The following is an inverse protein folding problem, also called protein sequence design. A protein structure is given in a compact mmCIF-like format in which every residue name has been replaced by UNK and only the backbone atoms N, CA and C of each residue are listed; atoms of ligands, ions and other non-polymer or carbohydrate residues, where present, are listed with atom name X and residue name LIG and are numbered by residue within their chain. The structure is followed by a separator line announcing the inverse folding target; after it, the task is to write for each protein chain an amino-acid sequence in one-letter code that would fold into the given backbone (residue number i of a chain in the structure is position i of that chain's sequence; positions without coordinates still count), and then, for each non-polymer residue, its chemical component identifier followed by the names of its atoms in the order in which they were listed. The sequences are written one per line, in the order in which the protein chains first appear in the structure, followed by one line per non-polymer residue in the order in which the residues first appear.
data_IF_964656840739
#
_entry.id   IF_964656840739
#
_cell.length_a   1.000
_cell.length_b   1.000
_cell.length_c   1.000
_cell.angle_alpha   90.00
_cell.angle_beta   90.00
_cell.angle_gamma   90.00
#
_symmetry.space_group_name_H-M   'P 1'
#
loop_
_entity.id
_entity.type
_entity.pdbx_description
1 polymer ?
#
# COMPACT_ATOMS: atom_id res chain seq x y z
N UNK A 1 11.12 -8.72 -36.13
CA UNK A 1 10.15 -8.37 -34.99
C UNK A 1 11.27 -7.40 -34.03
N UNK A 2 10.84 -6.44 -33.90
CA UNK A 2 11.65 -5.71 -33.11
C UNK A 2 11.03 -6.57 -31.54
N UNK A 3 12.21 -6.40 -30.62
CA UNK A 3 11.78 -7.45 -29.27
C UNK A 3 12.01 -6.07 -28.65
N UNK A 4 11.06 -5.70 -27.93
CA UNK A 4 10.46 -5.10 -27.16
C UNK A 4 12.02 -5.52 -25.60
N UNK A 5 13.18 -3.84 -25.57
CA UNK A 5 13.67 -4.03 -24.31
C UNK A 5 12.66 -3.04 -23.50
N UNK A 6 13.15 -3.63 -22.17
CA UNK A 6 12.82 -2.79 -20.92
C UNK A 6 14.25 -1.53 -20.88
N UNK A 7 14.15 -0.40 -21.17
CA UNK A 7 15.23 0.70 -20.96
C UNK A 7 15.33 1.30 -19.29
N UNK A 8 15.62 0.83 -18.63
CA UNK A 8 15.56 1.48 -16.92
C UNK A 8 16.79 2.44 -17.27
N UNK A 9 16.34 3.53 -17.30
CA UNK A 9 17.44 4.81 -17.14
C UNK A 9 17.56 4.88 -15.34
N UNK A 10 18.64 3.72 -15.13
CA UNK A 10 19.35 4.96 -13.65
C UNK A 10 18.71 4.41 -11.96
N UNK A 11 19.17 2.79 -11.87
CA UNK A 11 19.20 2.20 -10.86
C UNK A 11 20.08 2.87 -9.74
N UNK A 12 19.69 3.68 -9.02
CA UNK A 12 20.70 3.98 -7.45
C UNK A 12 20.02 2.68 -6.99
N UNK A 13 21.23 2.17 -5.87
CA UNK A 13 21.25 1.14 -4.99
C UNK A 13 21.62 1.88 -3.71
N UNK A 14 20.58 2.25 -2.59
CA UNK A 14 20.94 2.24 -1.07
C UNK A 14 19.78 1.19 -0.45
N UNK A 15 20.77 0.43 0.26
CA UNK A 15 20.82 -0.97 0.70
C UNK A 15 19.29 -1.75 1.18
N UNK A 16 18.40 -0.62 1.55
CA UNK A 16 16.87 -1.63 1.48
C UNK A 16 16.01 -0.30 1.12
N UNK A 17 15.38 -0.29 -0.39
CA UNK A 17 14.23 0.46 -0.90
C UNK A 17 14.30 0.65 -2.45
N UNK A 18 14.04 -0.54 -3.68
CA UNK A 18 13.67 -0.08 -4.78
C UNK A 18 12.29 0.62 -5.55
N UNK A 19 12.91 1.84 -5.65
CA UNK A 19 12.33 2.55 -6.27
C UNK A 19 11.72 2.51 -7.55
N UNK A 20 10.34 2.00 -7.90
CA UNK A 20 9.75 2.00 -9.66
C UNK A 20 9.34 3.25 -10.07
N UNK A 21 9.95 3.82 -10.84
CA UNK A 21 9.22 4.67 -11.82
C UNK A 21 8.34 4.17 -12.84
N UNK A 22 7.10 3.93 -12.41
CA UNK A 22 6.36 3.20 -14.13
C UNK A 22 5.49 4.16 -14.68
N UNK A 23 5.55 4.34 -15.93
CA UNK A 23 5.13 5.24 -16.33
C UNK A 23 3.89 4.45 -17.55
N UNK A 24 2.57 4.93 -17.46
CA UNK A 24 1.68 4.14 -18.49
C UNK A 24 1.79 4.13 -19.91
N UNK A 25 2.94 3.81 -20.57
CA UNK A 25 3.35 3.82 -21.30
C UNK A 25 1.84 3.71 -23.10
N UNK A 26 0.71 4.40 -23.03
CA UNK A 26 -0.34 4.69 -23.81
C UNK A 26 -0.98 3.39 -24.13
N UNK A 27 -1.45 2.72 -23.95
CA UNK A 27 -1.95 1.52 -24.56
C UNK A 27 -3.47 1.47 -24.15
N UNK A 28 -4.21 1.51 -25.11
CA UNK A 28 -5.89 1.51 -24.44
C UNK A 28 -6.07 0.16 -23.94
N UNK A 29 -6.63 0.33 -22.79
CA UNK A 29 -7.15 -0.65 -21.43
C UNK A 29 -7.58 -1.72 -22.52
N UNK A 30 -6.78 -2.44 -22.85
CA UNK A 30 -7.44 -3.72 -24.09
C UNK A 30 -8.84 -4.81 -23.13
N UNK A 31 -9.33 -4.41 -22.04
CA UNK A 31 -9.82 -5.65 -20.90
C UNK A 31 -9.00 -6.64 -20.44
N UNK A 32 -8.19 -6.25 -19.90
CA UNK A 32 -7.08 -6.93 -18.90
C UNK A 32 -6.46 -8.34 -19.88
N UNK A 33 -6.52 -8.16 -21.13
CA UNK A 33 -6.03 -9.09 -22.16
C UNK A 33 -4.65 -9.64 -22.04
N UNK A 34 -3.97 -8.43 -21.58
CA UNK A 34 -2.51 -7.84 -21.76
C UNK A 34 -2.22 -7.32 -20.48
N UNK A 35 -1.96 -7.98 -19.15
CA UNK A 35 -1.48 -7.76 -18.25
C UNK A 35 0.08 -7.72 -17.88
N UNK A 36 0.88 -7.00 -18.41
CA UNK A 36 2.42 -7.03 -18.06
C UNK A 36 2.87 -6.78 -17.14
N UNK A 37 2.39 -7.50 -16.45
CA UNK A 37 3.04 -7.38 -14.62
C UNK A 37 4.60 -7.66 -15.15
N UNK A 38 5.11 -6.59 -14.20
CA UNK A 38 6.55 -6.54 -13.83
C UNK A 38 7.34 -7.66 -13.76
N UNK A 39 6.77 -8.77 -13.21
CA UNK A 39 7.24 -10.27 -13.41
C UNK A 39 7.42 -11.19 -14.62
N UNK A 40 7.81 -10.76 -15.48
CA UNK A 40 8.22 -11.60 -16.58
C UNK A 40 8.05 -13.36 -16.44
N UNK A 41 6.78 -13.99 -17.43
CA UNK A 41 6.56 -14.88 -16.97
C UNK A 41 6.15 -15.64 -16.21
N UNK A 42 5.52 -15.16 -15.39
CA UNK A 42 4.38 -15.01 -14.12
C UNK A 42 2.74 -15.33 -15.14
N UNK A 43 2.31 -16.13 -14.42
CA UNK A 43 0.80 -16.32 -14.73
C UNK A 43 -0.07 -14.57 -14.45
N UNK A 44 -0.83 -14.44 -15.28
CA UNK A 44 -1.51 -12.78 -14.85
C UNK A 44 -2.42 -12.98 -14.22
N UNK A 45 -2.72 -14.23 -13.63
CA UNK A 45 -3.77 -14.30 -12.38
C UNK A 45 -2.91 -15.46 -11.49
N UNK A 46 -3.19 -14.38 -10.16
CA UNK A 46 -2.62 -15.35 -8.60
C UNK A 46 -3.63 -16.47 -8.99
N UNK A 47 -3.53 -17.98 -8.77
CA UNK A 47 -4.08 -18.62 -8.27
C UNK A 47 -4.45 -19.16 -7.01
N UNK A 48 -3.99 -18.29 -5.85
CA UNK A 48 -3.89 -18.48 -4.73
C UNK A 48 -5.33 -17.78 -4.52
N UNK A 49 -5.80 -18.45 -3.33
CA UNK A 49 -7.35 -18.10 -3.29
C UNK A 49 -7.45 -16.25 -1.95
N UNK A 50 -7.98 -15.63 -2.57
CA UNK A 50 -8.14 -14.67 -1.25
C UNK A 50 -7.77 -14.74 -0.07
N UNK A 51 -7.59 -13.86 0.76
CA UNK A 51 -7.72 -14.19 2.40
C UNK A 51 -9.06 -14.20 2.84
N UNK A 52 -8.72 -14.74 3.94
CA UNK A 52 -10.15 -15.05 4.74
C UNK A 52 -10.11 -13.92 5.77
N UNK A 53 -11.69 -13.41 6.21
CA UNK A 53 -11.97 -12.94 7.05
C UNK A 53 -11.13 -13.22 8.36
N UNK A 54 -10.76 -14.37 8.73
CA UNK A 54 -10.30 -14.70 9.77
C UNK A 54 -8.44 -14.79 10.41
N UNK A 55 -8.22 -14.55 8.94
CA UNK A 55 -6.53 -14.26 8.61
C UNK A 55 -6.54 -12.66 8.15
N UNK A 56 -7.23 -12.14 8.38
CA UNK A 56 -7.44 -10.36 8.24
C UNK A 56 -7.57 -9.88 10.08
N UNK A 57 -8.80 -10.80 10.49
CA UNK A 57 -9.10 -10.25 11.74
C UNK A 57 -8.24 -10.31 13.11
N UNK A 58 -8.08 -9.76 14.08
CA UNK A 58 -7.28 -9.96 15.45
C UNK A 58 -7.01 -8.60 15.47
N UNK A 59 -5.97 -8.76 16.92
CA UNK A 59 -5.39 -8.06 17.28
C UNK A 59 -4.14 -7.97 17.09
N UNK A 60 -3.40 -6.88 16.17
CA UNK A 60 -2.32 -6.59 15.51
C UNK A 60 -1.59 -5.75 16.26
N UNK A 61 -0.70 -5.93 16.60
CA UNK A 61 0.42 -5.48 17.37
C UNK A 61 1.74 -4.96 16.08
N UNK A 62 2.43 -4.15 16.61
CA UNK A 62 3.78 -3.63 15.75
C UNK A 62 4.49 -4.27 16.40
N UNK A 63 5.70 -5.31 15.04
CA UNK A 63 6.25 -6.57 15.40
C UNK A 63 7.60 -5.88 15.02
N UNK A 64 8.20 -4.37 15.57
CA UNK A 64 8.95 -4.15 15.12
C UNK A 64 9.43 -2.47 14.78
N UNK A 65 10.28 -2.14 14.50
CA UNK A 65 10.55 -0.36 13.52
C UNK A 65 8.90 -0.25 12.68
N UNK A 66 8.35 0.89 12.94
CA UNK A 66 7.72 1.49 11.67
C UNK A 66 8.26 2.70 11.69
N UNK A 67 7.78 3.04 10.94
CA UNK A 67 8.41 4.64 9.78
C UNK A 67 7.05 5.13 9.36
N UNK A 68 6.74 6.56 9.71
CA UNK A 68 6.07 7.38 9.48
C UNK A 68 6.56 8.45 8.65
N UNK A 69 5.94 9.14 7.99
CA UNK A 69 6.00 10.65 6.87
C UNK A 69 4.77 11.41 7.19
N UNK A 70 5.09 12.68 7.43
CA UNK A 70 4.10 13.32 6.27
C UNK A 70 4.28 14.78 5.23
N UNK A 71 4.09 15.14 4.50
CA UNK A 71 4.24 15.72 3.51
C UNK A 71 4.44 17.22 4.39
N UNK A 72 5.70 17.82 3.47
CA UNK A 72 5.41 19.46 4.24
C UNK A 72 4.79 19.83 2.53
N UNK A 73 4.83 21.30 2.67
CA UNK A 73 4.32 22.44 1.96
C UNK A 73 4.45 22.47 0.91
N UNK A 74 5.45 21.77 0.42
CA UNK A 74 5.87 21.28 -1.15
C UNK A 74 5.17 19.60 -1.51
N UNK A 75 5.28 19.02 -0.61
CA UNK A 75 4.63 17.59 -0.82
C UNK A 75 5.63 17.19 -0.99
N UNK A 76 6.63 17.30 -0.31
CA UNK A 76 7.95 16.49 0.19
C UNK A 76 8.02 15.74 1.87
N UNK A 77 8.55 14.15 1.57
CA UNK A 77 8.12 13.82 2.68
C UNK A 77 9.21 13.80 3.74
N UNK A 78 9.19 14.21 4.95
CA UNK A 78 10.08 14.11 5.85
C UNK A 78 9.40 12.96 6.85
N UNK A 79 10.70 11.98 7.39
CA UNK A 79 10.26 11.05 8.57
C UNK A 79 10.28 11.52 9.89
N UNK A 80 8.74 11.34 10.45
CA UNK A 80 8.24 11.35 11.86
C UNK A 80 8.13 10.37 12.67
N UNK A 81 7.91 10.44 14.31
CA UNK A 81 7.65 9.34 14.91
C UNK A 81 6.05 9.19 14.38
N UNK A 82 6.33 7.46 15.04
CA UNK A 82 4.68 7.38 14.68
C UNK A 82 3.81 7.55 15.50
N UNK A 83 4.05 8.52 16.92
CA UNK A 83 2.87 9.06 17.11
C UNK A 83 1.92 10.07 16.79
N UNK A 84 2.67 10.67 15.40
CA UNK A 84 1.54 11.41 14.60
C UNK A 84 0.90 10.06 13.81
N UNK A 85 0.97 8.85 13.56
CA UNK A 85 -0.04 8.00 13.06
C UNK A 85 -0.88 7.06 13.71
N UNK A 86 -0.73 7.25 14.97
CA UNK A 86 -1.24 7.03 16.37
C UNK A 86 -3.00 8.07 16.18
N UNK A 87 -2.91 8.73 15.60
CA UNK A 87 -4.27 9.68 15.49
C UNK A 87 -4.97 9.82 14.77
N UNK A 88 -4.52 9.36 13.51
CA UNK A 88 -5.99 8.85 12.43
C UNK A 88 -5.55 7.38 12.19
N UNK A 89 -5.07 6.31 12.55
CA UNK A 89 -5.29 4.90 11.93
C UNK A 89 -6.21 4.50 12.33
N UNK A 90 -6.19 4.91 14.05
CA UNK A 90 -7.70 3.93 14.47
C UNK A 90 -8.72 4.29 13.65
N UNK A 91 -8.94 5.34 12.84
CA UNK A 91 -10.30 5.78 11.92
C UNK A 91 -10.56 5.14 10.78
N UNK A 92 -9.38 4.65 10.27
CA UNK A 92 -9.19 3.23 9.45
C UNK A 92 -10.00 2.00 9.50
N UNK A 93 -9.79 2.26 11.09
CA UNK A 93 -10.05 0.59 11.66
C UNK A 93 -11.55 0.85 11.57
N UNK A 94 -12.11 2.00 12.35
CA UNK A 94 -13.78 2.25 12.74
C UNK A 94 -14.45 2.49 11.43
N UNK A 95 -13.98 3.01 10.29
CA UNK A 95 -14.98 3.73 9.51
C UNK A 95 -14.52 3.08 8.10
N UNK A 96 -14.16 1.92 7.67
CA UNK A 96 -13.90 1.23 6.69
C UNK A 96 -15.31 -0.19 6.63
N UNK A 97 -16.12 -0.01 5.07
CA UNK A 97 -17.41 -0.20 4.57
C UNK A 97 -16.86 -1.66 4.38
N UNK A 98 -15.60 -1.73 4.35
CA UNK A 98 -15.45 -2.97 3.58
C UNK A 98 -13.36 -3.29 3.65
N UNK A 99 -13.15 -4.44 3.60
CA UNK A 99 -11.66 -4.65 3.35
C UNK A 99 -12.02 -5.43 1.77
N UNK A 100 -11.05 -5.01 0.86
CA UNK A 100 -10.90 -5.95 -0.50
C UNK A 100 -9.93 -6.87 -0.05
N UNK A 101 -10.26 -7.97 0.00
CA UNK A 101 -9.24 -9.28 -0.26
C UNK A 101 -8.89 -9.80 -1.20
N UNK A 102 -7.31 -9.69 -1.53
CA UNK A 102 -7.01 -9.93 -3.07
C UNK A 102 -6.10 -11.26 -3.30
N UNK A 103 -5.90 -12.27 -3.48
CA UNK A 103 -4.98 -12.94 -3.69
C UNK A 103 -3.72 -12.17 -3.64
N UNK A 104 -2.34 -13.78 -2.77
CA UNK A 104 -1.41 -13.20 -2.72
C UNK A 104 -1.21 -12.66 -1.12
N UNK A 105 -2.00 -12.95 -0.40
CA UNK A 105 -2.34 -12.57 1.12
C UNK A 105 -2.36 -10.81 0.90
N UNK A 106 -3.03 -10.38 -0.27
CA UNK A 106 -3.08 -8.88 -0.56
C UNK A 106 -4.33 -8.61 0.24
N UNK A 107 -4.69 -7.49 1.08
CA UNK A 107 -5.48 -6.20 1.26
C UNK A 107 -5.39 -5.07 0.84
N UNK A 108 -6.40 -4.16 0.79
CA UNK A 108 -7.09 -2.91 0.82
C UNK A 108 -8.31 -2.49 1.65
N UNK A 109 -7.84 -1.11 2.22
CA UNK A 109 -9.10 -0.89 2.75
C UNK A 109 -8.83 0.73 2.52
N UNK A 110 -10.06 1.35 2.62
CA UNK A 110 -10.65 2.59 2.36
C UNK A 110 -11.29 2.99 3.32
N UNK A 111 -11.23 4.41 3.92
CA UNK A 111 -12.14 5.33 4.57
C UNK A 111 -12.04 6.67 4.33
N UNK A 112 -13.24 7.38 4.60
CA UNK A 112 -13.21 8.88 4.48
C UNK A 112 -13.04 8.88 5.95
N UNK A 113 -12.48 10.25 5.89
CA UNK A 113 -11.89 10.83 7.33
C UNK A 113 -12.78 11.94 7.46
N UNK A 114 -13.46 11.96 8.32
CA UNK A 114 -14.87 12.82 8.69
C UNK A 114 -14.17 14.13 9.99
N UNK A 115 -14.58 14.85 10.26
CA UNK A 115 -14.39 16.20 11.05
C UNK A 115 -13.00 16.77 10.46
N UNK A 116 -12.78 17.63 11.33
CA UNK A 116 -11.29 18.36 10.96
C UNK A 116 -9.83 17.83 10.33
N UNK A 117 -10.17 16.46 10.32
CA UNK A 117 -9.14 16.10 9.43
C UNK A 117 -9.07 15.60 7.91
N UNK A 118 -10.78 15.66 7.72
CA UNK A 118 -11.59 15.16 6.67
C UNK A 118 -10.37 14.63 5.40
N UNK A 119 -11.20 14.30 3.90
CA UNK A 119 -10.25 13.60 2.95
C UNK A 119 -10.42 11.96 3.19
N UNK A 120 -9.54 11.58 2.94
CA UNK A 120 -9.49 9.68 2.37
C UNK A 120 -8.21 9.44 2.86
N UNK A 121 -8.44 8.22 3.80
CA UNK A 121 -7.60 7.13 4.07
C UNK A 121 -7.51 5.80 3.18
N UNK A 122 -6.63 5.66 3.06
CA UNK A 122 -5.80 4.09 2.10
C UNK A 122 -4.74 3.22 3.05
N UNK A 123 -5.16 2.15 2.92
CA UNK A 123 -4.51 1.23 3.16
C UNK A 123 -4.12 0.15 2.85
N UNK A 124 -3.17 -0.47 2.34
CA UNK A 124 -3.08 -1.86 1.78
C UNK A 124 -1.68 -2.91 2.44
N UNK A 125 -1.68 -3.95 2.25
CA UNK A 125 -1.25 -4.49 2.84
C UNK A 125 -1.21 -6.26 2.50
N UNK A 126 0.14 -6.59 2.72
CA UNK A 126 -0.30 -8.28 2.53
C UNK A 126 0.42 -9.56 4.08
N UNK A 127 -0.79 -10.18 3.67
CA UNK A 127 -0.22 -11.35 5.32
C UNK A 127 0.68 -12.12 4.66
N UNK A 128 2.17 -11.92 5.80
CA UNK A 128 3.49 -12.56 5.15
C UNK A 128 3.29 -13.88 4.99
N UNK A 129 3.20 -14.20 6.66
CA UNK A 129 2.71 -15.55 7.24
C UNK A 129 1.43 -15.84 8.37
N UNK A 130 0.98 -16.98 8.99
CA UNK A 130 0.02 -16.71 9.72
C UNK A 130 0.77 -16.07 10.98
N UNK A 131 -0.45 -14.91 11.32
CA UNK A 131 0.00 -14.13 12.24
C UNK A 131 1.30 -13.36 12.13
N UNK A 132 1.36 -13.06 11.06
CA UNK A 132 2.44 -11.94 10.43
C UNK A 132 1.96 -10.96 9.36
N UNK A 133 1.72 -9.82 9.48
CA UNK A 133 1.43 -8.84 7.86
C UNK A 133 2.50 -7.73 8.26
N UNK A 134 2.71 -7.04 6.66
CA UNK A 134 2.89 -5.55 6.64
C UNK A 134 2.07 -4.68 6.06
N UNK A 135 2.04 -3.26 6.42
CA UNK A 135 1.09 -2.59 5.81
C UNK A 135 1.74 -1.10 5.78
N UNK A 136 0.82 -0.79 4.55
CA UNK A 136 1.21 0.71 4.73
C UNK A 136 -0.06 1.59 4.37
N UNK A 137 -0.28 3.09 5.72
CA UNK A 137 -1.55 3.41 5.55
C UNK A 137 -1.05 4.94 4.69
N UNK A 138 -1.74 5.46 3.81
CA UNK A 138 -1.41 7.07 3.40
C UNK A 138 -2.79 8.03 3.85
N UNK A 139 -2.67 8.97 4.06
CA UNK A 139 -3.60 10.10 4.29
C UNK A 139 -3.69 11.22 3.08
N UNK A 140 -5.12 11.56 2.55
CA UNK A 140 -5.12 12.11 1.81
C UNK A 140 -6.13 13.26 2.36
N UNK A 141 -5.58 14.64 2.29
CA UNK A 141 -6.72 15.50 2.45
C UNK A 141 -7.90 15.82 1.35
N UNK A 142 -8.77 16.64 1.62
CA UNK A 142 -10.09 16.87 0.82
C UNK A 142 -9.27 17.31 -0.67
N UNK A 143 -8.58 18.02 -1.07
CA UNK A 143 -7.87 18.18 -2.36
C UNK A 143 -7.56 17.07 -2.86
N UNK A 144 -7.15 15.85 -2.13
CA UNK A 144 -6.09 14.28 -2.76
C UNK A 144 -4.78 14.90 -2.59
N UNK A 145 -4.64 15.50 -2.17
CA UNK A 145 -2.84 16.22 -1.45
C UNK A 145 -2.81 14.98 -0.45
N UNK A 146 -1.41 14.60 -0.34
CA UNK A 146 -1.14 13.03 0.01
C UNK A 146 -0.26 14.04 1.51
N UNK A 147 -0.53 14.04 2.85
CA UNK A 147 -0.15 14.39 4.24
C UNK A 147 0.49 14.01 4.69
N UNK A 148 0.10 12.16 4.79
CA UNK A 148 0.94 11.36 5.58
C UNK A 148 1.29 10.37 5.07
N UNK A 149 2.30 9.11 5.16
CA UNK A 149 2.46 7.79 5.07
C UNK A 149 2.67 6.95 5.99
N UNK A 150 2.53 6.25 6.26
CA UNK A 150 3.15 5.33 7.54
C UNK A 150 3.13 3.99 7.02
N UNK A 151 4.65 3.31 7.18
CA UNK A 151 4.29 1.73 7.27
C UNK A 151 4.91 0.91 8.34
N UNK A 152 4.17 -0.21 8.60
CA UNK A 152 3.91 -1.00 9.52
C UNK A 152 3.90 -2.52 9.07
N UNK A 153 4.69 -3.29 10.15
CA UNK A 153 5.02 -4.33 10.76
C UNK A 153 4.02 -5.34 11.45
N UNK A 154 3.66 -5.63 11.65
CA UNK A 154 2.41 -6.09 13.20
C UNK A 154 2.57 -7.58 13.11
N UNK A 155 2.02 -8.28 14.17
CA UNK A 155 2.42 -9.40 14.48
C UNK A 155 1.05 -9.83 15.77
N UNK A 156 0.13 -10.82 15.21
CA UNK A 156 -1.03 -11.17 15.83
C UNK A 156 -0.42 -11.88 17.51
N UNK A 157 -1.45 -11.02 18.23
CA UNK A 157 -1.13 -11.46 19.64
C UNK A 157 -2.56 -12.53 19.91
#
# INVERSE_FOLDING_TARGET
MPTVGCEADAVAFTDEVEVHHEQQVAKVFNGGKELCGCGGGMAPFATQAPLSEAELSGDWQLAGPGASFSADADGLLQMESLDGAAAWLPQLEASAPGVLRLPLGVWVRIANLQGELGGLLLQAGTVLAPGLRSSAAARYSQSGSLEALVFLREART
#
